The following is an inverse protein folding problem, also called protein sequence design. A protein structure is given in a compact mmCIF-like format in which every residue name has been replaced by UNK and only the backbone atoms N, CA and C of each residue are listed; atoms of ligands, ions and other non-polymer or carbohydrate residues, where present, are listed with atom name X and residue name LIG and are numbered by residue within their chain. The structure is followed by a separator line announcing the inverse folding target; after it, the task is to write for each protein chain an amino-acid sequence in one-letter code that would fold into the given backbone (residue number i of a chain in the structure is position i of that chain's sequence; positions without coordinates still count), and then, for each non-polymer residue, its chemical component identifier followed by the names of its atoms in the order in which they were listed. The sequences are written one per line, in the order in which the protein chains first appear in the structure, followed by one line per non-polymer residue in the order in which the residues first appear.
data_IF_959153594330
#
_entry.id   IF_959153594330
#
_cell.length_a   1.000
_cell.length_b   1.000
_cell.length_c   1.000
_cell.angle_alpha   90.00
_cell.angle_beta   90.00
_cell.angle_gamma   90.00
#
_symmetry.space_group_name_H-M   'P 1'
#
loop_
_entity.id
_entity.type
_entity.pdbx_description
1 polymer ?
#
# COMPACT_ATOMS: atom_id res chain seq x y z
N UNK A 1 -5.97 70.65 41.84
CA UNK A 1 -6.31 69.31 41.99
C UNK A 1 -7.36 68.77 40.75
N UNK A 2 -6.59 68.60 39.68
CA UNK A 2 -7.20 68.68 38.38
C UNK A 2 -7.41 67.08 38.12
N UNK A 3 -8.68 66.89 37.64
CA UNK A 3 -9.31 65.79 37.47
C UNK A 3 -8.21 65.62 35.82
N UNK A 4 -7.67 63.87 35.55
CA UNK A 4 -7.07 63.83 34.78
C UNK A 4 -8.42 62.52 33.85
N UNK A 5 -9.51 63.24 33.51
CA UNK A 5 -10.83 62.15 32.81
C UNK A 5 -10.78 63.54 31.16
N UNK A 6 -9.68 63.31 30.01
CA UNK A 6 -10.06 63.69 28.90
C UNK A 6 -9.13 62.76 27.48
N UNK A 7 -8.85 61.87 27.85
CA UNK A 7 -8.65 60.69 26.57
C UNK A 7 -9.72 61.03 25.60
N UNK A 8 -9.55 61.36 24.46
CA UNK A 8 -10.35 61.28 23.46
C UNK A 8 -10.46 59.73 22.95
N UNK A 9 -11.86 59.67 22.52
CA UNK A 9 -12.36 57.87 22.10
C UNK A 9 -11.65 57.41 20.78
N UNK A 10 -11.38 56.05 21.13
CA UNK A 10 -10.26 55.51 20.02
C UNK A 10 -10.90 55.45 18.85
N UNK A 11 -10.24 56.47 18.07
CA UNK A 11 -10.42 56.29 16.33
C UNK A 11 -10.90 54.70 15.87
N UNK A 12 -12.18 54.59 15.73
CA UNK A 12 -12.34 53.14 15.31
C UNK A 12 -11.61 53.39 13.52
N UNK A 13 -10.82 52.45 13.93
CA UNK A 13 -9.71 51.86 12.66
C UNK A 13 -10.76 51.53 11.53
N UNK A 14 -11.08 51.81 10.33
CA UNK A 14 -11.93 51.40 9.12
C UNK A 14 -11.39 49.65 8.83
N UNK A 15 -12.59 49.43 9.25
CA UNK A 15 -12.48 47.60 9.13
C UNK A 15 -11.44 47.22 8.22
N UNK A 16 -10.27 47.25 8.00
CA UNK A 16 -9.98 46.11 7.15
C UNK A 16 -10.65 45.07 6.70
N UNK A 17 -11.25 45.52 5.37
CA UNK A 17 -11.56 44.44 4.68
C UNK A 17 -10.56 43.36 4.15
N UNK A 18 -10.56 42.47 5.44
CA UNK A 18 -9.42 41.63 4.62
C UNK A 18 -10.12 40.41 3.74
N UNK A 19 -9.77 40.27 2.53
CA UNK A 19 -10.70 39.20 1.63
C UNK A 19 -10.44 37.90 2.68
N UNK A 20 -12.22 37.57 2.29
CA UNK A 20 -12.32 36.01 3.09
C UNK A 20 -11.59 35.74 2.92
N UNK A 21 -10.87 34.82 3.25
CA UNK A 21 -9.70 33.86 3.06
C UNK A 21 -10.49 32.40 2.27
N UNK A 22 -11.36 32.16 1.02
CA UNK A 22 -11.76 31.81 0.72
C UNK A 22 -11.68 29.90 0.96
N UNK A 23 -12.63 29.15 1.05
CA UNK A 23 -12.42 27.79 2.03
C UNK A 23 -11.14 27.08 1.93
N UNK A 24 -10.96 26.80 3.18
CA UNK A 24 -9.76 26.02 3.67
C UNK A 24 -9.78 25.31 2.88
N UNK A 25 -8.92 25.21 1.98
CA UNK A 25 -8.34 23.95 0.85
C UNK A 25 -7.32 22.97 1.87
N UNK A 26 -7.44 23.12 3.07
CA UNK A 26 -6.53 21.90 4.05
C UNK A 26 -7.53 21.18 4.11
N UNK A 27 -8.63 21.44 4.13
CA UNK A 27 -10.09 20.14 4.70
C UNK A 27 -9.91 18.37 3.45
N UNK A 28 -9.37 19.26 1.94
CA UNK A 28 -9.26 18.14 1.56
C UNK A 28 -8.52 16.65 1.72
N UNK A 29 -9.17 15.95 1.74
CA UNK A 29 -8.43 14.81 1.65
C UNK A 29 -7.55 14.60 0.56
N UNK A 30 -6.08 13.86 0.70
CA UNK A 30 -5.47 13.64 0.08
C UNK A 30 -5.58 12.59 -0.92
N UNK A 31 -5.49 12.61 -2.08
CA UNK A 31 -6.07 11.88 -2.78
C UNK A 31 -5.09 10.47 -2.99
N UNK A 32 -5.58 9.55 -3.08
CA UNK A 32 -4.94 7.75 -3.35
C UNK A 32 -4.20 7.20 -4.63
N UNK A 33 -4.56 8.12 -5.57
CA UNK A 33 -3.49 8.17 -7.10
C UNK A 33 -3.14 9.57 -7.25
N UNK A 34 -1.56 9.93 -7.43
CA UNK A 34 -1.22 11.04 -7.73
C UNK A 34 -0.48 10.64 -8.72
N UNK A 35 -0.07 11.55 -9.75
CA UNK A 35 1.01 11.22 -10.28
C UNK A 35 2.54 11.20 -9.52
N UNK A 36 2.62 11.60 -8.85
CA UNK A 36 3.72 11.83 -7.93
C UNK A 36 3.52 10.23 -7.08
N UNK A 37 2.75 9.42 -6.99
CA UNK A 37 2.52 7.76 -6.06
C UNK A 37 3.39 6.98 -6.88
N UNK A 38 3.95 7.22 -8.16
CA UNK A 38 4.55 6.52 -9.30
C UNK A 38 6.06 7.17 -9.54
N UNK A 39 6.06 8.60 -10.17
CA UNK A 39 7.43 9.48 -10.23
C UNK A 39 8.21 10.23 -9.05
N UNK A 40 8.33 9.40 -7.81
CA UNK A 40 8.80 9.92 -6.68
C UNK A 40 7.94 11.43 -6.15
N UNK A 41 7.37 11.57 -5.24
CA UNK A 41 6.91 12.51 -4.40
C UNK A 41 7.56 12.73 -3.33
N UNK A 42 7.36 14.30 -2.74
CA UNK A 42 8.26 14.43 -1.84
C UNK A 42 7.44 14.42 -0.31
N UNK A 43 6.24 13.88 0.02
CA UNK A 43 5.15 13.48 1.20
C UNK A 43 5.53 12.46 1.52
N UNK A 44 6.56 12.41 2.72
CA UNK A 44 6.38 11.31 3.81
C UNK A 44 5.23 10.86 5.13
N UNK A 45 4.55 12.09 5.54
CA UNK A 45 4.19 12.12 6.56
C UNK A 45 2.92 12.82 6.05
N UNK A 46 2.36 12.62 7.09
CA UNK A 46 0.62 14.25 7.13
C UNK A 46 1.16 15.39 6.98
N UNK A 47 0.00 16.07 7.07
CA UNK A 47 0.73 17.65 7.05
C UNK A 47 0.83 18.09 8.89
N UNK A 48 0.27 17.84 9.51
CA UNK A 48 0.10 17.53 10.83
C UNK A 48 0.95 16.55 11.44
N UNK A 49 1.53 17.14 12.72
CA UNK A 49 2.38 16.40 13.02
C UNK A 49 2.20 15.72 13.90
N UNK A 50 1.61 14.38 14.22
CA UNK A 50 1.12 12.77 14.84
C UNK A 50 0.73 12.38 13.53
N UNK A 51 -0.10 12.95 12.87
CA UNK A 51 -0.68 12.52 11.44
C UNK A 51 0.50 11.53 10.51
N UNK A 52 0.86 10.27 11.20
CA UNK A 52 1.43 8.99 10.74
C UNK A 52 0.38 8.01 10.35
N UNK A 53 -0.76 7.59 10.58
CA UNK A 53 -1.51 6.36 9.84
C UNK A 53 -2.59 7.12 9.17
N UNK A 54 -3.04 6.45 8.00
CA UNK A 54 -4.26 6.14 7.18
C UNK A 54 -4.02 7.71 6.29
N UNK A 55 -2.93 8.09 5.40
CA UNK A 55 -2.41 9.31 5.12
C UNK A 55 -1.92 8.60 3.83
N UNK A 56 -2.50 9.23 2.39
CA UNK A 56 -1.60 8.52 1.58
C UNK A 56 0.07 9.17 1.29
N UNK A 57 0.89 8.39 0.83
CA UNK A 57 2.16 9.22 0.95
C UNK A 57 2.57 9.09 -0.28
N UNK A 58 3.40 9.34 -0.68
CA UNK A 58 4.26 9.53 -2.39
C UNK A 58 5.80 8.86 -2.04
N UNK A 59 6.14 8.81 -0.59
CA UNK A 59 7.74 8.69 -0.63
C UNK A 59 7.79 7.38 0.00
N UNK A 60 8.45 5.75 -0.81
CA UNK A 60 8.35 4.77 -0.12
C UNK A 60 9.29 3.82 0.08
N UNK A 61 9.50 3.58 1.17
CA UNK A 61 10.99 2.91 1.66
C UNK A 61 11.77 1.51 0.98
N UNK A 62 13.07 2.39 0.70
CA UNK A 62 13.41 0.70 -0.12
C UNK A 62 13.38 -0.45 0.27
N UNK A 63 13.43 -0.42 2.36
CA UNK A 63 12.86 -1.69 2.76
C UNK A 63 11.64 -2.40 2.48
N UNK A 64 10.46 -1.32 2.28
CA UNK A 64 9.37 -1.71 1.88
C UNK A 64 8.95 -2.45 0.21
N UNK A 65 9.74 -1.99 -0.47
CA UNK A 65 9.77 -2.23 -2.10
C UNK A 65 10.53 -3.75 -2.21
N UNK A 66 12.21 -3.72 -0.95
CA UNK A 66 12.73 -5.04 -1.24
C UNK A 66 11.68 -6.07 -0.49
N UNK A 67 10.83 -6.10 0.51
CA UNK A 67 9.89 -6.75 1.05
C UNK A 67 8.25 -7.15 0.09
N UNK A 68 8.22 -6.28 -0.82
CA UNK A 68 7.11 -6.27 -2.00
C UNK A 68 7.90 -7.06 -2.74
N UNK A 69 8.74 -6.98 -3.60
CA UNK A 69 9.68 -8.17 -4.15
C UNK A 69 9.94 -8.99 -3.62
N UNK A 70 10.06 -9.54 -2.63
CA UNK A 70 10.94 -10.54 -2.22
C UNK A 70 8.98 -11.45 -1.74
N UNK A 71 8.07 -11.04 -1.94
CA UNK A 71 7.09 -11.27 -1.42
C UNK A 71 6.41 -12.03 -2.81
N UNK A 72 6.52 -11.13 -4.05
CA UNK A 72 6.34 -11.36 -5.53
C UNK A 72 7.40 -12.43 -5.90
N UNK A 73 8.41 -12.42 -5.16
CA UNK A 73 9.35 -13.53 -5.82
C UNK A 73 8.88 -14.85 -5.21
N UNK A 74 8.59 -15.03 -3.82
CA UNK A 74 7.42 -16.01 -3.01
C UNK A 74 5.96 -16.53 -3.92
N UNK A 75 5.42 -15.92 -4.47
CA UNK A 75 4.33 -15.89 -5.07
C UNK A 75 4.96 -17.03 -6.57
N UNK A 76 5.78 -16.34 -7.15
CA UNK A 76 6.40 -17.10 -8.67
C UNK A 76 7.18 -18.26 -8.08
N UNK A 77 7.57 -18.41 -6.92
CA UNK A 77 8.41 -19.44 -6.67
C UNK A 77 6.91 -20.68 -6.45
N UNK A 78 5.85 -20.48 -5.81
CA UNK A 78 4.53 -21.03 -5.31
C UNK A 78 4.10 -21.85 -6.89
N UNK A 79 4.19 -20.54 -7.73
CA UNK A 79 3.53 -20.95 -9.06
C UNK A 79 4.34 -22.20 -9.61
N UNK A 80 5.83 -21.93 -9.62
CA UNK A 80 6.51 -22.75 -10.37
C UNK A 80 6.36 -24.00 -9.58
N UNK A 81 6.74 -23.97 -8.22
CA UNK A 81 6.66 -25.36 -7.49
C UNK A 81 5.35 -25.98 -7.91
N UNK A 82 3.87 -25.21 -8.13
CA UNK A 82 2.59 -26.30 -8.32
C UNK A 82 2.93 -26.65 -9.24
N UNK A 83 3.67 -26.30 -10.83
CA UNK A 83 3.44 -26.82 -12.00
C UNK A 83 4.34 -27.95 -11.72
N UNK A 84 5.62 -28.01 -11.34
CA UNK A 84 6.46 -28.82 -10.83
C UNK A 84 5.93 -30.53 -10.16
N UNK A 85 4.63 -29.96 -9.35
CA UNK A 85 4.47 -30.98 -8.49
C UNK A 85 3.29 -31.61 -9.53
N UNK A 86 2.74 -30.92 -10.25
CA UNK A 86 1.38 -31.09 -11.22
C UNK A 86 2.16 -32.15 -12.38
N UNK A 87 3.98 -31.75 -12.70
CA UNK A 87 4.25 -32.75 -14.00
C UNK A 87 4.72 -33.71 -13.15
N UNK A 88 5.08 -34.29 -12.05
CA UNK A 88 5.28 -35.20 -11.44
C UNK A 88 4.08 -35.87 -10.83
N UNK A 89 2.65 -36.23 -11.56
CA UNK A 89 1.09 -36.70 -11.17
C UNK A 89 0.88 -36.29 -9.81
N UNK A 90 1.23 -35.05 -10.16
CA UNK A 90 -0.04 -34.17 -8.48
C UNK A 90 -1.13 -33.98 -9.06
N UNK A 91 -1.98 -33.24 -8.31
CA UNK A 91 -3.36 -32.89 -8.72
C UNK A 91 -3.64 -31.66 -7.89
N UNK A 92 -3.73 -30.38 -8.95
CA UNK A 92 -4.48 -29.33 -8.31
C UNK A 92 -6.10 -28.95 -7.68
N UNK A 93 -6.01 -28.87 -6.78
CA UNK A 93 -7.37 -29.27 -5.63
C UNK A 93 -8.28 -27.56 -5.95
N UNK A 94 -7.27 -26.39 -6.13
CA UNK A 94 -8.50 -25.33 -6.19
C UNK A 94 -8.92 -25.11 -7.87
N UNK A 95 -10.10 -25.21 -7.93
CA UNK A 95 -11.18 -25.37 -9.27
C UNK A 95 -10.44 -23.70 -9.90
N UNK A 96 -10.28 -23.21 -9.52
CA UNK A 96 -9.61 -21.65 -9.98
C UNK A 96 -8.57 -21.63 -10.67
N UNK A 97 -7.39 -22.55 -10.26
CA UNK A 97 -6.07 -22.61 -10.56
C UNK A 97 -5.86 -23.77 -11.74
N UNK A 98 -6.65 -24.49 -11.44
CA UNK A 98 -6.51 -25.81 -12.37
C UNK A 98 -7.15 -25.66 -13.68
N UNK A 99 -8.29 -24.39 -14.24
CA UNK A 99 -8.93 -23.61 -15.20
C UNK A 99 -7.81 -23.21 -15.68
N UNK A 100 -7.23 -22.72 -14.82
CA UNK A 100 -6.01 -21.73 -15.31
C UNK A 100 -5.02 -22.59 -16.08
N UNK A 101 -4.38 -23.59 -15.07
CA UNK A 101 -3.65 -23.94 -15.77
C UNK A 101 -3.67 -25.07 -16.97
N UNK A 102 -5.32 -25.30 -16.95
CA UNK A 102 -5.95 -26.12 -18.24
C UNK A 102 -5.71 -25.04 -19.36
N UNK A 103 -5.69 -23.73 -19.42
CA UNK A 103 -4.99 -22.98 -20.19
C UNK A 103 -3.70 -22.69 -20.63
N UNK A 104 -2.73 -23.34 -20.12
CA UNK A 104 -1.15 -23.49 -20.18
C UNK A 104 -0.92 -22.96 -19.01
N UNK A 105 0.67 -23.90 -18.36
CA UNK A 105 1.17 -23.41 -17.35
C UNK A 105 1.65 -21.95 -17.47
N UNK A 106 2.08 -21.48 -18.49
CA UNK A 106 2.61 -20.15 -18.47
C UNK A 106 1.64 -19.10 -18.51
N UNK A 107 0.47 -19.16 -18.84
CA UNK A 107 -0.68 -18.54 -18.35
C UNK A 107 -1.57 -18.75 -17.05
N UNK A 108 -1.40 -19.60 -16.38
CA UNK A 108 -1.39 -19.35 -14.97
C UNK A 108 -0.53 -19.10 -14.49
N UNK A 109 0.94 -19.01 -14.20
CA UNK A 109 1.79 -18.04 -13.81
C UNK A 109 1.76 -16.61 -14.10
N UNK A 110 1.03 -15.86 -15.25
CA UNK A 110 1.13 -15.02 -15.26
C UNK A 110 0.01 -14.12 -15.11
N UNK A 111 -1.08 -15.31 -14.83
CA UNK A 111 -2.48 -14.65 -14.61
C UNK A 111 -2.08 -13.84 -12.63
N UNK A 112 -1.58 -15.52 -12.51
CA UNK A 112 -1.44 -15.20 -10.84
C UNK A 112 -0.35 -14.52 -10.40
N UNK A 113 0.49 -13.80 -11.37
CA UNK A 113 1.66 -13.00 -11.17
C UNK A 113 0.90 -11.52 -11.33
N UNK A 114 0.19 -11.62 -12.18
CA UNK A 114 -0.52 -10.01 -12.19
C UNK A 114 -1.66 -9.96 -11.00
N UNK A 115 -2.15 -10.60 -10.98
CA UNK A 115 -3.22 -10.36 -9.57
C UNK A 115 -2.70 -10.26 -8.48
N UNK A 116 -1.64 -11.25 -8.03
CA UNK A 116 -0.69 -10.75 -7.00
C UNK A 116 0.44 -9.37 -6.81
N UNK A 117 0.51 -9.01 -8.03
CA UNK A 117 1.26 -7.92 -8.43
C UNK A 117 0.67 -6.15 -7.98
N UNK A 118 -0.82 -6.52 -8.53
CA UNK A 118 -2.12 -5.62 -8.46
C UNK A 118 -2.42 -5.35 -6.83
N UNK A 119 -2.57 -6.78 -6.18
CA UNK A 119 -2.42 -7.04 -4.33
C UNK A 119 -1.35 -6.05 -4.06
N UNK A 120 -0.25 -6.20 -4.07
CA UNK A 120 0.70 -5.70 -4.03
C UNK A 120 1.09 -4.40 -3.97
N UNK A 121 0.61 -3.87 -4.99
CA UNK A 121 0.48 -2.32 -5.94
C UNK A 121 -0.50 -1.65 -4.43
N UNK A 122 -1.78 -1.85 -4.23
CA UNK A 122 -2.73 -1.83 -3.64
C UNK A 122 -1.88 -1.76 -2.03
N UNK A 123 -1.65 -2.49 -1.45
CA UNK A 123 -0.91 -2.48 -0.25
C UNK A 123 0.53 -1.78 -0.23
N UNK A 124 1.35 -1.17 -1.35
CA UNK A 124 2.09 -0.16 -1.34
C UNK A 124 1.42 0.93 -0.83
N UNK A 125 0.45 1.63 -1.94
CA UNK A 125 -0.57 2.63 -1.99
C UNK A 125 -0.90 2.53 -0.29
N UNK A 126 -1.71 1.82 0.37
CA UNK A 126 -1.96 1.60 1.77
C UNK A 126 -1.04 1.41 2.82
N UNK A 127 0.33 1.78 2.49
CA UNK A 127 1.25 1.16 3.49
C UNK A 127 1.07 1.72 4.90
N UNK A 128 0.68 3.27 5.01
CA UNK A 128 0.05 3.60 6.57
C UNK A 128 -0.95 3.58 7.26
N UNK A 129 -1.62 2.25 6.52
CA UNK A 129 -2.97 1.47 7.24
C UNK A 129 -2.97 0.63 7.66
N UNK A 130 -2.99 0.49 8.63
CA UNK A 130 -3.13 -0.82 9.46
C UNK A 130 -3.39 -2.19 9.06
N UNK A 131 -4.65 -2.09 8.14
CA UNK A 131 -5.18 -3.48 7.56
C UNK A 131 -4.08 -4.25 6.48
N UNK A 132 -3.53 -2.64 6.09
CA UNK A 132 -2.12 -3.29 4.99
C UNK A 132 -1.23 -4.17 5.17
N UNK A 133 -0.98 -3.56 6.70
CA UNK A 133 0.21 -3.88 7.37
C UNK A 133 -0.07 -5.13 7.99
N UNK A 134 -1.15 -5.47 8.09
CA UNK A 134 -1.75 -6.87 8.73
C UNK A 134 -1.68 -7.70 7.63
N UNK A 135 -2.80 -7.54 6.38
CA UNK A 135 -2.48 -8.23 5.75
C UNK A 135 -1.02 -8.88 4.88
N UNK A 136 -0.41 -8.14 4.79
CA UNK A 136 0.99 -8.23 3.97
C UNK A 136 1.88 -9.05 4.84
N UNK A 137 1.65 -8.74 6.50
CA UNK A 137 2.44 -9.80 7.47
C UNK A 137 1.58 -11.38 7.37
N UNK A 138 0.21 -11.49 7.41
CA UNK A 138 -0.37 -12.71 7.25
C UNK A 138 0.27 -13.11 6.00
N UNK A 139 0.09 -12.80 4.88
CA UNK A 139 0.37 -13.35 3.42
C UNK A 139 2.06 -13.50 3.49
N UNK A 140 2.95 -12.89 3.85
CA UNK A 140 4.38 -13.29 4.44
C UNK A 140 4.00 -15.00 4.82
N UNK A 141 3.73 -14.89 6.41
CA UNK A 141 3.50 -15.85 6.88
C UNK A 141 2.63 -17.40 6.69
N UNK A 142 2.12 -17.21 5.38
CA UNK A 142 1.18 -18.18 4.63
C UNK A 142 2.17 -18.26 3.46
N UNK A 143 2.92 -17.60 2.69
CA UNK A 143 3.65 -17.93 1.78
C UNK A 143 4.71 -18.66 1.86
N UNK A 144 5.51 -18.06 3.47
CA UNK A 144 6.37 -18.74 3.72
C UNK A 144 6.05 -20.61 4.55
N UNK A 145 5.23 -20.75 4.69
CA UNK A 145 4.65 -21.69 5.10
C UNK A 145 4.38 -22.43 3.82
N UNK A 146 4.08 -22.20 2.76
CA UNK A 146 3.41 -22.60 1.29
C UNK A 146 4.95 -23.30 0.97
N UNK A 147 5.74 -22.32 0.90
CA UNK A 147 7.42 -22.26 0.58
C UNK A 147 7.97 -23.72 1.27
N UNK A 148 7.90 -23.79 2.44
CA UNK A 148 8.51 -24.55 3.20
C UNK A 148 7.73 -26.55 3.13
N UNK A 149 6.24 -26.25 3.02
CA UNK A 149 5.58 -27.21 2.47
C UNK A 149 5.97 -27.65 1.11
N UNK A 150 5.73 -26.72 -0.42
CA UNK A 150 6.72 -27.23 -1.16
C UNK A 150 8.01 -27.91 -1.40
N UNK A 151 8.90 -27.54 -0.23
CA UNK A 151 10.02 -28.03 -0.47
C UNK A 151 10.02 -28.86 0.70
N UNK A 152 9.41 -29.74 1.52
CA UNK A 152 8.84 -30.89 2.16
C UNK A 152 8.67 -31.55 1.16
N UNK A 153 7.23 -31.65 0.24
CA UNK A 153 7.31 -32.85 -0.73
C UNK A 153 8.34 -32.49 -1.58
N UNK A 154 9.04 -31.84 -2.04
CA UNK A 154 9.95 -31.82 -2.90
C UNK A 154 10.96 -33.06 -2.89
N UNK A 155 11.04 -32.97 -1.34
CA UNK A 155 12.41 -33.73 -0.84
C UNK A 155 11.99 -35.40 -0.64
N UNK A 156 10.52 -35.64 -0.35
CA UNK A 156 9.80 -36.47 0.08
C UNK A 156 9.40 -37.54 -0.86
N UNK A 157 9.92 -36.61 -2.44
CA UNK A 157 9.27 -37.31 -3.51
C UNK A 157 10.94 -37.52 -4.66
N UNK A 158 11.91 -37.35 -4.06
CA UNK A 158 13.06 -37.87 -4.06
C UNK A 158 13.84 -39.36 -3.52
#
# INVERSE_FOLDING_TARGET
MESPDNAPPATERPGSVFPTRGPDRRQRPTPMLSRYSFLGGRRQSGRRTGEVENVYVDVYSPRLVLLLLLFFALTVLDSVSTLVYLGKGGQELNPIAQWLIDQGGMFFVLAKGIVSGLCLLFVMLHKTFRPARVALAIGFAFYFALAGYHLVLQVMAL
#
